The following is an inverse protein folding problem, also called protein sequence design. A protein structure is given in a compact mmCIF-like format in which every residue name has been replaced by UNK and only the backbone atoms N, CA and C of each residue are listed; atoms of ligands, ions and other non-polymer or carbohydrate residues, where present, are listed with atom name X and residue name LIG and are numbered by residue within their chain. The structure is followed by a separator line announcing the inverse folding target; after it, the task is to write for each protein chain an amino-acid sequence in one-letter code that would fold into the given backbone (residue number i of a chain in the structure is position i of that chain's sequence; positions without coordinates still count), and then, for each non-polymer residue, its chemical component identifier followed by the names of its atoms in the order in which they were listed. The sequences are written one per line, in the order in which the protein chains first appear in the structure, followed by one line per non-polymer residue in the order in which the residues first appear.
data_IF_085304532653
#
_entry.id   IF_085304532653
#
_cell.length_a   1.000
_cell.length_b   1.000
_cell.length_c   1.000
_cell.angle_alpha   90.00
_cell.angle_beta   90.00
_cell.angle_gamma   90.00
#
_symmetry.space_group_name_H-M   'P 1'
#
loop_
_entity.id
_entity.type
_entity.pdbx_description
1 polymer ?
#
# COMPACT_ATOMS: atom_id res chain seq x y z
N UNK A 1 -90.23 -14.10 115.79
CA UNK A 1 -89.93 -14.64 114.58
C UNK A 1 -89.58 -13.13 114.15
N UNK A 2 -87.76 -12.35 114.46
CA UNK A 2 -87.86 -10.86 114.27
C UNK A 2 -85.95 -11.06 114.33
N UNK A 3 -85.60 -11.79 114.79
CA UNK A 3 -84.04 -11.72 114.59
C UNK A 3 -83.50 -12.53 113.76
N UNK A 4 -83.81 -12.96 112.78
CA UNK A 4 -83.31 -13.72 111.42
C UNK A 4 -83.36 -12.68 110.17
N UNK A 5 -84.23 -11.72 110.12
CA UNK A 5 -83.87 -11.13 108.66
C UNK A 5 -83.36 -9.70 109.35
N UNK A 6 -82.78 -9.42 110.49
CA UNK A 6 -81.41 -8.43 110.64
C UNK A 6 -80.36 -8.79 109.97
N UNK A 7 -80.13 -10.35 110.32
CA UNK A 7 -78.69 -10.51 109.94
C UNK A 7 -78.17 -10.68 108.39
N UNK A 8 -79.60 -10.73 107.61
CA UNK A 8 -79.58 -10.93 105.90
C UNK A 8 -79.67 -9.58 105.19
N UNK A 9 -80.46 -8.66 106.11
CA UNK A 9 -79.62 -7.35 105.62
C UNK A 9 -78.21 -6.85 105.93
N UNK A 10 -77.55 -7.20 107.18
CA UNK A 10 -76.44 -6.91 107.15
C UNK A 10 -75.41 -7.89 106.26
N UNK A 11 -75.69 -8.76 106.01
CA UNK A 11 -74.69 -9.58 104.99
C UNK A 11 -74.96 -9.19 103.60
N UNK A 12 -75.84 -8.81 103.26
CA UNK A 12 -76.38 -7.97 101.68
C UNK A 12 -75.79 -6.79 101.38
N UNK A 13 -75.98 -5.95 102.79
CA UNK A 13 -75.25 -4.42 102.56
C UNK A 13 -73.91 -5.05 102.56
N UNK A 14 -73.14 -5.60 103.19
CA UNK A 14 -71.74 -5.48 103.06
C UNK A 14 -71.28 -6.32 101.51
N UNK A 15 -72.07 -7.43 101.09
CA UNK A 15 -71.87 -8.13 100.16
C UNK A 15 -71.71 -6.88 99.02
N UNK A 16 -72.61 -5.82 99.40
CA UNK A 16 -72.98 -5.12 97.58
C UNK A 16 -71.82 -3.76 97.49
N UNK A 17 -71.28 -3.58 99.14
CA UNK A 17 -70.16 -2.62 99.26
C UNK A 17 -68.77 -3.39 98.67
N UNK A 18 -68.23 -4.81 98.89
CA UNK A 18 -67.36 -5.05 97.97
C UNK A 18 -67.48 -5.50 96.61
N UNK A 19 -68.69 -5.66 96.06
CA UNK A 19 -69.03 -5.59 94.43
C UNK A 19 -68.64 -4.24 93.98
N UNK A 20 -69.47 -3.54 94.84
CA UNK A 20 -68.93 -1.97 94.03
C UNK A 20 -67.41 -1.53 94.10
N UNK A 21 -66.97 -2.15 95.47
CA UNK A 21 -65.11 -1.60 95.20
C UNK A 21 -64.47 -2.78 94.05
N UNK A 22 -64.77 -3.51 93.82
CA UNK A 22 -64.24 -4.73 92.87
C UNK A 22 -64.51 -3.98 91.58
N UNK A 23 -65.78 -3.60 90.76
CA UNK A 23 -66.46 -2.75 89.68
C UNK A 23 -65.49 -1.82 89.57
N UNK A 24 -65.69 -0.90 90.78
CA UNK A 24 -64.36 0.75 90.39
C UNK A 24 -63.23 0.02 90.86
N UNK A 25 -62.64 -0.90 91.09
CA UNK A 25 -61.30 -1.47 90.92
C UNK A 25 -61.44 -1.68 89.18
N UNK A 26 -62.21 -2.26 88.49
CA UNK A 26 -62.30 -2.97 86.92
C UNK A 26 -62.08 -1.71 85.96
N UNK A 27 -63.03 -1.03 86.79
CA UNK A 27 -63.21 0.05 85.64
C UNK A 27 -61.54 1.09 86.00
N UNK A 28 -60.88 1.12 86.98
CA UNK A 28 -59.58 1.96 86.71
C UNK A 28 -58.41 1.36 86.06
N UNK A 29 -58.58 0.00 86.22
CA UNK A 29 -57.59 -0.61 85.09
C UNK A 29 -58.05 -0.86 83.76
N UNK A 30 -59.26 -0.53 83.56
CA UNK A 30 -59.84 -0.74 81.98
C UNK A 30 -59.26 0.94 81.32
N UNK A 31 -59.60 2.17 82.48
CA UNK A 31 -59.21 3.14 82.06
C UNK A 31 -57.22 3.30 82.20
N UNK A 32 -56.68 2.75 82.49
CA UNK A 32 -55.29 2.59 82.49
C UNK A 32 -55.14 1.78 80.77
N UNK A 33 -55.68 0.51 80.97
CA UNK A 33 -55.56 -0.09 79.53
C UNK A 33 -55.86 0.88 78.26
N UNK A 34 -56.77 1.66 78.36
CA UNK A 34 -57.31 2.55 77.20
C UNK A 34 -56.20 3.57 77.06
N UNK A 35 -55.79 3.77 78.11
CA UNK A 35 -54.68 4.71 77.84
C UNK A 35 -53.19 4.48 77.48
N UNK A 36 -53.02 3.21 77.66
CA UNK A 36 -51.67 2.60 77.44
C UNK A 36 -52.38 2.25 75.44
N UNK A 37 -53.42 1.68 75.27
CA UNK A 37 -53.73 1.74 73.77
C UNK A 37 -53.62 2.75 73.00
N UNK A 38 -54.01 3.85 73.62
CA UNK A 38 -54.32 4.99 73.24
C UNK A 38 -52.83 6.09 72.77
N UNK A 39 -51.79 5.64 73.90
CA UNK A 39 -50.20 6.12 73.07
C UNK A 39 -49.89 5.15 72.10
N UNK A 40 -49.99 3.38 72.80
CA UNK A 40 -49.61 2.39 71.49
C UNK A 40 -50.07 2.76 70.07
N UNK A 41 -51.77 3.32 70.06
CA UNK A 41 -52.12 4.05 68.63
C UNK A 41 -51.33 5.23 68.02
N UNK A 42 -50.86 6.03 69.31
CA UNK A 42 -49.80 6.97 68.59
C UNK A 42 -48.69 7.05 68.38
N UNK A 43 -47.71 6.12 69.27
CA UNK A 43 -46.71 5.10 68.49
C UNK A 43 -46.94 4.71 66.71
N UNK A 44 -47.88 4.10 66.50
CA UNK A 44 -48.26 3.00 65.53
C UNK A 44 -48.65 4.44 64.21
N UNK A 45 -48.95 5.28 64.57
CA UNK A 45 -49.55 6.22 63.41
C UNK A 45 -48.52 7.41 63.41
N UNK A 46 -47.09 7.47 63.92
CA UNK A 46 -45.66 7.76 63.98
C UNK A 46 -45.19 6.91 63.15
N UNK A 47 -44.90 5.96 63.28
CA UNK A 47 -44.25 4.88 62.74
C UNK A 47 -44.57 4.50 61.21
N UNK A 48 -46.31 4.99 60.63
CA UNK A 48 -47.06 4.74 59.60
C UNK A 48 -46.51 6.42 58.98
N UNK A 49 -46.11 7.14 59.88
CA UNK A 49 -45.69 8.35 58.83
C UNK A 49 -44.36 8.68 58.19
N UNK A 50 -44.11 7.70 59.35
CA UNK A 50 -42.32 7.86 58.67
C UNK A 50 -41.93 6.80 57.65
N UNK A 51 -42.80 5.56 58.12
CA UNK A 51 -42.90 4.58 56.46
C UNK A 51 -43.01 5.48 55.45
N UNK A 52 -44.48 5.96 55.22
CA UNK A 52 -44.18 7.11 54.43
C UNK A 52 -44.01 8.27 53.44
N UNK A 53 -42.70 8.27 54.46
CA UNK A 53 -42.00 9.44 54.36
C UNK A 53 -40.93 8.65 53.40
N UNK A 54 -40.15 7.40 53.82
CA UNK A 54 -39.18 6.27 53.26
C UNK A 54 -39.88 6.24 51.97
N UNK A 55 -40.54 5.47 52.03
CA UNK A 55 -41.70 5.25 50.52
C UNK A 55 -41.47 6.33 49.65
N UNK A 56 -42.20 7.69 50.18
CA UNK A 56 -41.77 8.64 49.35
C UNK A 56 -40.30 9.21 48.74
N UNK A 57 -39.12 8.96 49.76
CA UNK A 57 -38.04 8.96 49.67
C UNK A 57 -37.82 7.41 47.94
N UNK A 58 -38.04 6.56 48.58
CA UNK A 58 -37.10 5.60 47.34
C UNK A 58 -37.85 5.80 45.93
N UNK A 59 -39.15 5.91 45.93
CA UNK A 59 -40.06 6.80 44.69
C UNK A 59 -39.28 7.50 44.11
N UNK A 60 -38.73 8.55 44.92
CA UNK A 60 -37.87 9.55 44.07
C UNK A 60 -36.85 9.32 43.85
N UNK A 61 -35.81 7.93 44.47
CA UNK A 61 -34.58 7.32 43.80
C UNK A 61 -35.15 6.63 42.40
N UNK A 62 -35.92 5.79 42.74
CA UNK A 62 -36.30 4.67 41.66
C UNK A 62 -36.59 5.60 40.37
N UNK A 63 -37.13 6.72 40.85
CA UNK A 63 -37.13 7.71 39.17
C UNK A 63 -35.88 8.46 39.41
N UNK A 64 -35.16 8.57 39.37
CA UNK A 64 -33.74 8.75 39.21
C UNK A 64 -33.11 8.16 38.66
N UNK A 65 -32.93 6.44 38.95
CA UNK A 65 -32.64 5.57 38.82
C UNK A 65 -33.13 5.14 37.19
N UNK A 66 -34.56 4.93 36.54
CA UNK A 66 -34.88 5.18 36.07
C UNK A 66 -34.53 6.40 34.54
N UNK A 67 -34.50 7.56 35.03
CA UNK A 67 -34.02 8.39 34.40
C UNK A 67 -32.55 8.04 33.67
N UNK A 68 -31.42 7.73 35.00
CA UNK A 68 -30.49 6.98 34.54
C UNK A 68 -30.14 6.28 33.68
N UNK A 69 -30.81 4.66 33.90
CA UNK A 69 -30.87 3.71 32.67
C UNK A 69 -31.32 4.23 31.42
N UNK A 70 -32.68 5.04 31.47
CA UNK A 70 -32.84 5.39 30.01
C UNK A 70 -31.86 6.13 29.14
N UNK A 71 -30.89 7.06 29.98
CA UNK A 71 -29.92 7.57 29.03
C UNK A 71 -28.98 6.60 28.90
N UNK A 72 -28.47 5.49 30.00
CA UNK A 72 -27.52 4.27 29.63
C UNK A 72 -27.78 4.19 28.45
N UNK A 73 -29.25 3.24 28.22
CA UNK A 73 -29.70 2.86 27.36
C UNK A 73 -29.64 3.67 25.82
N UNK A 74 -29.68 4.77 25.89
CA UNK A 74 -29.73 5.93 24.61
C UNK A 74 -28.07 5.95 24.51
N UNK A 75 -27.27 5.86 25.26
CA UNK A 75 -25.64 5.94 25.34
C UNK A 75 -25.33 4.61 24.26
N UNK A 76 -25.51 3.28 25.09
CA UNK A 76 -24.99 2.20 24.11
C UNK A 76 -26.14 2.03 22.81
N UNK A 77 -27.26 2.78 22.71
CA UNK A 77 -27.76 2.68 21.15
C UNK A 77 -26.97 3.30 20.15
N UNK A 78 -26.46 4.60 20.34
CA UNK A 78 -25.73 5.43 19.79
C UNK A 78 -24.19 4.82 19.44
N UNK A 79 -23.78 4.17 20.41
CA UNK A 79 -22.30 3.65 20.95
C UNK A 79 -22.80 2.61 20.08
N UNK A 80 -23.84 1.73 19.37
CA UNK A 80 -24.00 0.68 18.64
C UNK A 80 -23.72 0.85 16.85
N UNK A 81 -24.52 2.18 16.75
CA UNK A 81 -25.01 2.73 15.26
C UNK A 81 -23.39 2.98 15.17
N UNK A 82 -22.44 3.77 16.01
CA UNK A 82 -21.24 4.09 15.46
C UNK A 82 -20.37 3.01 15.15
N UNK A 83 -20.26 1.84 16.15
CA UNK A 83 -19.70 0.37 15.67
C UNK A 83 -20.14 0.16 14.10
N UNK A 84 -21.60 0.10 14.06
CA UNK A 84 -22.06 -0.43 12.55
C UNK A 84 -21.54 0.34 11.50
N UNK A 85 -21.44 1.65 11.97
CA UNK A 85 -20.74 2.46 10.39
C UNK A 85 -18.87 2.09 10.78
N UNK A 86 -18.35 1.93 11.84
CA UNK A 86 -17.21 1.82 11.44
C UNK A 86 -16.52 0.20 11.10
N UNK A 87 -17.66 -0.54 11.37
CA UNK A 87 -17.74 -1.98 10.57
C UNK A 87 -17.77 -1.96 8.75
N UNK A 88 -18.87 -0.80 8.93
CA UNK A 88 -18.97 -0.89 7.50
C UNK A 88 -17.72 -0.08 6.60
N UNK A 89 -17.06 0.28 7.29
CA UNK A 89 -16.59 1.55 6.66
C UNK A 89 -14.96 0.43 6.46
N UNK A 90 -14.68 -0.25 7.64
CA UNK A 90 -14.29 -1.42 7.70
C UNK A 90 -13.67 -2.65 6.41
N UNK A 91 -14.90 -2.73 6.41
CA UNK A 91 -15.52 -3.74 5.24
C UNK A 91 -15.23 -2.88 3.66
N UNK A 92 -15.29 -1.80 3.33
CA UNK A 92 -15.06 -0.84 2.03
C UNK A 92 -13.41 -1.01 2.18
N UNK A 93 -12.84 -0.99 3.04
CA UNK A 93 -11.47 -0.54 3.29
C UNK A 93 -10.70 -2.01 2.73
N UNK A 94 -11.48 -2.93 3.42
CA UNK A 94 -10.80 -4.31 2.73
C UNK A 94 -11.47 -4.65 1.59
N UNK A 95 -12.37 -4.46 0.91
CA UNK A 95 -12.60 -4.77 -0.57
C UNK A 95 -11.98 -3.88 -1.57
N UNK A 96 -11.69 -2.61 -1.20
CA UNK A 96 -10.60 -1.39 -1.53
C UNK A 96 -9.27 -2.44 -1.85
N UNK A 97 -8.75 -2.96 -0.89
CA UNK A 97 -7.49 -3.21 -0.68
C UNK A 97 -7.36 -5.03 -1.21
N UNK A 98 -8.63 -5.65 -1.07
CA UNK A 98 -8.48 -6.98 -1.86
C UNK A 98 -8.61 -6.40 -3.48
N UNK A 99 -9.05 -5.65 -3.91
CA UNK A 99 -9.25 -4.97 -5.41
C UNK A 99 -7.85 -4.69 -6.19
N UNK A 100 -7.11 -3.90 -5.17
CA UNK A 100 -5.23 -3.54 -4.94
C UNK A 100 -4.45 -4.58 -5.14
N UNK A 101 -4.92 -5.45 -4.56
CA UNK A 101 -4.01 -6.68 -4.50
C UNK A 101 -4.18 -7.59 -5.75
N UNK A 102 -5.45 -7.76 -5.87
CA UNK A 102 -5.96 -8.82 -7.21
C UNK A 102 -4.84 -7.72 -8.71
N UNK A 103 -5.28 -6.29 -8.73
CA UNK A 103 -4.58 -6.00 -9.54
C UNK A 103 -2.92 -5.71 -10.06
N UNK A 104 -2.53 -5.96 -8.30
CA UNK A 104 -1.02 -6.08 -8.34
C UNK A 104 -0.88 -7.32 -8.85
N UNK A 105 -1.59 -8.50 -8.45
CA UNK A 105 -1.02 -9.95 -8.44
C UNK A 105 -0.94 -10.08 -10.05
N UNK A 106 -2.30 -9.61 -11.00
CA UNK A 106 -2.55 -9.47 -12.00
C UNK A 106 -1.04 -8.79 -13.43
N UNK A 107 -0.81 -7.59 -12.39
CA UNK A 107 0.49 -6.63 -13.24
C UNK A 107 1.80 -7.51 -12.93
N UNK A 108 1.80 -8.19 -11.66
CA UNK A 108 3.17 -8.86 -11.13
C UNK A 108 3.29 -10.61 -12.07
N UNK A 109 2.18 -11.00 -12.64
CA UNK A 109 1.88 -11.98 -13.46
C UNK A 109 2.28 -11.57 -15.01
N UNK A 110 1.96 -10.85 -15.33
CA UNK A 110 1.76 -10.18 -16.42
C UNK A 110 3.30 -9.55 -17.31
N UNK A 111 3.45 -8.88 -16.22
CA UNK A 111 4.74 -8.09 -16.68
C UNK A 111 6.52 -8.50 -16.32
N UNK A 112 6.64 -9.77 -15.51
CA UNK A 112 8.30 -9.54 -15.08
C UNK A 112 9.31 -10.75 -15.92
N UNK A 113 8.42 -11.65 -16.17
CA UNK A 113 9.55 -12.53 -16.84
C UNK A 113 9.50 -13.15 -18.14
N UNK A 114 8.21 -13.41 -19.04
CA UNK A 114 7.88 -13.50 -20.37
C UNK A 114 8.69 -12.25 -21.21
N UNK A 115 8.14 -10.87 -20.68
CA UNK A 115 8.76 -10.09 -21.91
C UNK A 115 9.76 -9.60 -21.54
N UNK A 116 10.45 -9.72 -20.47
CA UNK A 116 11.95 -9.32 -20.28
C UNK A 116 13.19 -10.85 -20.20
N UNK A 117 12.77 -11.92 -20.59
CA UNK A 117 12.95 -12.99 -21.20
C UNK A 117 12.96 -12.64 -22.44
N UNK A 118 11.80 -12.45 -23.47
CA UNK A 118 11.94 -12.14 -24.75
C UNK A 118 13.29 -10.88 -25.53
N UNK A 119 13.12 -9.85 -24.49
CA UNK A 119 14.01 -8.77 -24.77
C UNK A 119 15.57 -9.10 -24.56
N UNK A 120 15.36 -9.97 -23.67
CA UNK A 120 16.89 -10.60 -23.10
C UNK A 120 17.45 -11.62 -24.22
N UNK A 121 16.75 -12.17 -25.23
CA UNK A 121 16.95 -12.91 -26.05
C UNK A 121 17.29 -12.19 -27.47
N UNK A 122 16.37 -11.21 -27.65
CA UNK A 122 16.42 -10.50 -29.13
C UNK A 122 17.59 -9.73 -28.66
N UNK A 123 18.07 -9.11 -27.20
CA UNK A 123 19.58 -8.46 -27.09
C UNK A 123 20.56 -9.36 -27.28
N UNK A 124 20.16 -10.58 -27.02
CA UNK A 124 21.95 -11.67 -27.02
C UNK A 124 21.74 -11.93 -29.13
N UNK A 125 20.63 -11.87 -29.39
CA UNK A 125 20.71 -12.01 -31.06
C UNK A 125 21.64 -10.58 -31.53
N UNK A 126 21.09 -9.77 -31.33
CA UNK A 126 21.38 -8.22 -31.65
C UNK A 126 23.15 -8.57 -31.75
N UNK A 127 23.86 -8.90 -30.33
CA UNK A 127 24.84 -8.61 -30.12
C UNK A 127 25.65 -9.66 -30.92
N UNK A 128 24.96 -10.75 -31.52
CA UNK A 128 25.68 -11.73 -31.99
C UNK A 128 25.80 -11.10 -33.18
N UNK A 129 24.89 -10.68 -34.26
CA UNK A 129 24.90 -9.73 -34.84
C UNK A 129 25.71 -8.61 -35.70
N UNK A 130 26.08 -7.58 -34.17
CA UNK A 130 27.12 -7.08 -34.39
C UNK A 130 28.45 -7.53 -34.13
N UNK A 131 28.79 -8.92 -33.70
CA UNK A 131 29.89 -9.12 -33.60
C UNK A 131 30.26 -10.25 -34.69
N UNK A 132 29.89 -10.53 -35.53
CA UNK A 132 29.74 -10.74 -36.84
C UNK A 132 30.12 -9.78 -37.58
N UNK A 133 29.17 -8.77 -37.47
CA UNK A 133 29.22 -7.47 -38.69
C UNK A 133 31.01 -6.77 -38.45
N UNK A 134 30.87 -6.62 -37.11
CA UNK A 134 32.83 -6.58 -36.89
C UNK A 134 33.28 -7.49 -37.20
N UNK A 135 33.55 -8.18 -37.42
CA UNK A 135 34.22 -9.73 -37.89
C UNK A 135 34.58 -9.41 -39.51
N UNK A 136 33.34 -9.00 -40.03
CA UNK A 136 33.10 -8.57 -41.38
C UNK A 136 33.69 -7.62 -41.94
N UNK A 137 33.81 -6.27 -40.98
CA UNK A 137 34.21 -5.27 -41.46
C UNK A 137 35.88 -4.95 -41.15
N UNK A 138 36.22 -6.27 -40.15
CA UNK A 138 37.69 -5.97 -40.06
C UNK A 138 38.39 -7.35 -40.98
N UNK A 139 37.55 -7.69 -41.85
CA UNK A 139 38.51 -8.38 -42.75
C UNK A 139 38.43 -7.44 -43.93
N UNK A 140 37.43 -7.08 -44.09
CA UNK A 140 37.53 -6.13 -44.99
C UNK A 140 38.52 -4.91 -45.70
N UNK A 141 38.84 -4.43 -43.95
CA UNK A 141 39.61 -3.46 -43.52
C UNK A 141 41.17 -4.11 -44.02
N UNK A 142 41.14 -4.99 -43.91
CA UNK A 142 42.85 -5.96 -43.87
C UNK A 142 42.93 -6.44 -45.64
N UNK A 143 41.83 -6.70 -46.14
CA UNK A 143 41.71 -6.44 -47.54
C UNK A 143 42.18 -5.50 -48.37
N UNK A 144 41.26 -3.98 -47.82
CA UNK A 144 41.64 -2.41 -48.47
C UNK A 144 42.84 -2.26 -47.91
N UNK A 145 43.59 -2.67 -46.94
CA UNK A 145 44.82 -2.41 -46.60
C UNK A 145 45.95 -3.39 -47.99
N UNK A 146 45.63 -4.50 -48.52
CA UNK A 146 46.83 -5.00 -49.28
C UNK A 146 46.47 -4.76 -50.79
N UNK A 147 45.29 -4.13 -51.22
CA UNK A 147 45.02 -3.57 -51.96
C UNK A 147 45.45 -2.22 -52.73
N UNK A 148 45.94 -1.53 -50.72
CA UNK A 148 45.91 0.00 -51.09
C UNK A 148 48.06 -0.56 -51.47
N UNK A 149 48.73 -1.59 -50.85
CA UNK A 149 50.05 -1.72 -51.03
C UNK A 149 50.43 -1.98 -52.32
N UNK A 150 49.43 -2.65 -53.01
CA UNK A 150 49.61 -3.35 -54.26
C UNK A 150 49.41 -2.21 -55.39
N UNK A 151 48.36 -1.43 -54.96
CA UNK A 151 48.34 0.40 -55.78
C UNK A 151 49.68 0.58 -55.53
N UNK A 152 50.68 0.59 -54.21
CA UNK A 152 51.70 1.27 -54.14
C UNK A 152 52.66 0.53 -55.19
N UNK A 153 52.70 -0.66 -55.21
CA UNK A 153 53.66 -1.23 -56.27
C UNK A 153 53.51 -1.16 -57.56
N UNK A 154 52.19 -1.33 -58.50
CA UNK A 154 52.09 -1.00 -59.56
C UNK A 154 52.43 0.43 -60.16
N UNK A 155 52.03 1.41 -58.81
CA UNK A 155 52.63 3.15 -58.86
C UNK A 155 54.01 2.86 -59.26
N UNK A 156 54.80 2.24 -58.66
CA UNK A 156 56.22 2.11 -58.47
C UNK A 156 57.03 1.45 -59.81
N UNK A 157 56.06 0.62 -60.20
CA UNK A 157 56.60 -0.35 -61.34
C UNK A 157 56.26 0.52 -63.17
N UNK A 158 55.13 1.30 -62.95
CA UNK A 158 54.77 2.40 -63.90
C UNK A 158 55.87 3.26 -64.27
N UNK A 159 56.09 4.20 -62.83
CA UNK A 159 57.34 4.70 -62.76
C UNK A 159 58.39 4.70 -63.60
N UNK A 160 58.98 2.93 -62.90
CA UNK A 160 59.80 2.44 -64.06
C UNK A 160 59.87 2.37 -65.46
N UNK A 161 58.32 1.99 -65.62
CA UNK A 161 58.65 1.79 -67.28
C UNK A 161 58.67 2.88 -67.91
N UNK A 162 57.93 4.00 -66.98
CA UNK A 162 58.15 5.01 -68.18
C UNK A 162 59.57 5.49 -67.91
N UNK A 163 60.23 6.13 -66.93
CA UNK A 163 61.48 5.63 -67.01
C UNK A 163 62.52 5.27 -68.44
N UNK A 164 62.29 4.00 -68.31
CA UNK A 164 62.85 2.95 -69.69
C UNK A 164 62.48 3.63 -71.01
N UNK A 165 60.90 3.46 -70.96
CA UNK A 165 60.82 4.01 -72.07
C UNK A 165 61.07 5.79 -72.87
N UNK A 166 61.83 6.45 -71.57
CA UNK A 166 62.18 7.62 -71.63
C UNK A 166 63.31 7.21 -72.31
N UNK A 167 64.41 6.53 -71.69
CA UNK A 167 65.66 6.15 -72.51
C UNK A 167 65.32 5.76 -73.79
N UNK A 168 64.60 4.32 -74.00
CA UNK A 168 64.77 4.31 -75.50
C UNK A 168 64.43 4.81 -76.35
N UNK A 169 63.63 5.98 -75.67
CA UNK A 169 62.89 7.36 -77.03
C UNK A 169 64.13 8.39 -77.40
N UNK A 170 65.03 8.31 -76.21
CA UNK A 170 66.36 9.02 -76.84
C UNK A 170 67.49 7.82 -77.45
N UNK A 171 67.78 7.07 -77.42
CA UNK A 171 68.59 5.94 -77.96
C UNK A 171 68.19 6.09 -79.70
N UNK A 172 66.73 5.71 -79.36
CA UNK A 172 66.08 5.73 -80.70
C UNK A 172 66.17 7.14 -81.84
N UNK A 173 66.56 8.37 -80.76
CA UNK A 173 66.85 9.12 -81.36
C UNK A 173 68.28 9.88 -81.56
N UNK A 174 69.24 9.08 -81.23
CA UNK A 174 70.41 8.48 -81.21
C UNK A 174 70.38 8.20 -82.95
N UNK A 175 69.81 6.94 -83.00
CA UNK A 175 69.97 5.46 -84.28
C UNK A 175 69.87 6.60 -84.78
N UNK A 176 68.81 7.79 -85.06
CA UNK A 176 67.68 8.37 -86.37
C UNK A 176 69.04 9.56 -86.60
N UNK A 177 69.71 10.01 -85.90
CA UNK A 177 70.38 11.15 -85.97
C UNK A 177 71.82 9.96 -87.15
N UNK A 178 72.28 8.79 -86.22
CA UNK A 178 73.28 7.93 -86.75
C UNK A 178 73.23 7.84 -88.35
N UNK A 179 71.64 7.13 -88.42
CA UNK A 179 71.22 7.20 -89.81
C UNK A 179 71.14 7.67 -91.12
N UNK A 180 70.99 9.11 -90.32
CA UNK A 180 71.09 10.47 -91.30
C UNK A 180 72.21 10.78 -91.41
N UNK A 181 73.45 10.23 -90.48
CA UNK A 181 75.50 10.84 -90.95
C UNK A 181 75.56 9.63 -91.76
N UNK A 182 75.08 8.37 -91.73
CA UNK A 182 74.97 7.74 -92.93
C UNK A 182 75.02 7.61 -94.12
N UNK A 183 73.56 8.21 -93.79
CA UNK A 183 73.05 7.96 -95.20
C UNK A 183 74.09 9.80 -96.35
N UNK A 184 74.44 10.56 -95.22
CA UNK A 184 75.34 11.60 -96.04
C UNK A 184 76.70 11.18 -96.27
N UNK A 185 77.35 10.62 -95.74
CA UNK A 185 78.46 9.94 -95.69
C UNK A 185 78.28 9.21 -97.19
N UNK A 186 76.98 8.26 -97.49
CA UNK A 186 77.32 7.67 -98.67
C UNK A 186 76.96 8.67 -99.90
N UNK A 187 76.01 9.38 -99.44
CA UNK A 187 76.17 10.84 -100.94
C UNK A 187 77.24 11.10 -101.18
N UNK A 188 78.29 11.62 -99.98
CA UNK A 188 79.61 12.47 -100.44
C UNK A 188 80.13 11.08 -100.99
N UNK A 189 80.62 9.57 -101.05
CA UNK A 189 81.36 8.61 -101.53
C UNK A 189 80.79 8.56 -102.72
N UNK A 190 79.05 8.82 -103.17
CA UNK A 190 78.74 8.84 -104.44
C UNK A 190 79.07 9.95 -105.22
N UNK A 191 79.40 11.25 -105.00
CA UNK A 191 80.10 12.26 -105.14
C UNK A 191 81.44 12.20 -105.63
N UNK A 192 82.36 11.61 -105.07
CA UNK A 192 83.56 10.89 -105.48
C UNK A 192 83.65 10.84 -105.89
N UNK A 193 82.98 8.85 -106.30
CA UNK A 193 83.11 8.22 -107.20
C UNK A 193 82.56 8.99 -108.04
N UNK A 194 81.81 9.74 -108.65
CA UNK A 194 81.56 10.36 -109.77
C UNK A 194 82.17 11.45 -110.49
N UNK A 195 83.34 12.41 -109.43
CA UNK A 195 84.20 13.03 -109.78
C UNK A 195 85.43 12.23 -110.37
N UNK A 196 85.64 10.74 -109.50
CA UNK A 196 87.01 9.77 -110.05
C UNK A 196 86.39 9.30 -111.15
N UNK A 197 85.35 8.94 -111.97
CA UNK A 197 85.00 8.27 -112.51
C UNK A 197 85.28 9.64 -114.35
N UNK A 198 85.27 10.56 -114.24
CA UNK A 198 85.46 12.12 -114.87
C UNK A 198 86.70 12.55 -115.19
N UNK A 199 88.10 11.31 -114.80
CA UNK A 199 89.51 11.73 -115.01
C UNK A 199 90.18 10.38 -115.70
#
# INVERSE_FOLDING_TARGET
IAIAFLAIAISATAQNKHAIHHERHDIHHDRHDIKHDKNDIKHDKNDIKHDKNDIAKDNKNIKSDDKDLNKDRKERDNEKKDINKDNADINKDKSSENKDRQARDKDVKKHDYTDTQKKQNEINKEKKDINADNKDRNKDKKELSKDRNDIGKDKKDIDKDKKELSEDKNDLKHDKNDVKHDKNDIKSDKKDLKEDTHN
#
